data_IF_349567709118
#
_entry.id   IF_349567709118
#
_cell.length_a   1.000
_cell.length_b   1.000
_cell.length_c   1.000
_cell.angle_alpha   90.00
_cell.angle_beta   90.00
_cell.angle_gamma   90.00
#
_symmetry.space_group_name_H-M   'P 1'
#
loop_
_entity.id
_entity.type
_entity.pdbx_description
1 polymer ?
#
# COMPACT_ATOMS: atom_id res chain seq x y z
N UNK A 1 -3.87 19.12 -13.19
CA UNK A 1 -3.30 18.91 -12.13
C UNK A 1 -4.09 17.61 -11.59
N UNK A 2 -3.12 17.07 -10.69
CA UNK A 2 -4.18 15.86 -10.02
C UNK A 2 -4.27 16.37 -8.71
N UNK A 3 -5.39 17.11 -8.43
CA UNK A 3 -5.76 17.51 -7.46
C UNK A 3 -5.13 16.61 -5.78
N UNK A 4 -4.01 16.89 -5.62
CA UNK A 4 -3.62 15.98 -4.19
C UNK A 4 -4.55 16.07 -2.90
N UNK A 5 -5.48 15.46 -2.70
CA UNK A 5 -5.96 15.31 -1.18
C UNK A 5 -5.77 14.16 -0.59
N UNK A 6 -4.33 14.45 0.67
CA UNK A 6 -3.41 13.91 1.26
C UNK A 6 -4.74 12.57 1.66
N UNK A 7 -4.90 11.09 1.43
CA UNK A 7 -6.01 10.34 1.34
C UNK A 7 -6.22 9.72 2.71
N UNK A 8 -5.71 10.26 3.39
CA UNK A 8 -5.90 9.86 5.41
C UNK A 8 -6.26 11.03 6.00
N UNK A 9 -7.36 11.09 6.54
CA UNK A 9 -7.94 11.91 7.02
C UNK A 9 -7.66 11.61 8.13
N UNK A 10 -8.30 12.81 9.36
CA UNK A 10 -7.98 12.64 10.52
C UNK A 10 -7.43 13.57 11.54
N UNK A 11 -7.46 13.88 12.78
CA UNK A 11 -6.46 15.02 13.64
C UNK A 11 -6.09 14.06 14.95
N UNK A 12 -6.39 12.88 14.99
CA UNK A 12 -6.40 12.36 16.36
C UNK A 12 -5.06 11.96 16.73
N UNK A 13 -4.26 12.10 17.74
CA UNK A 13 -2.69 11.84 18.20
C UNK A 13 -2.59 10.46 17.43
N UNK A 14 -3.23 9.16 17.29
CA UNK A 14 -2.81 8.04 16.28
C UNK A 14 -2.61 8.16 15.07
N UNK A 15 -3.64 8.89 14.71
CA UNK A 15 -3.28 9.32 12.86
C UNK A 15 -2.53 10.53 12.44
N UNK A 16 -1.91 11.24 13.91
CA UNK A 16 -0.30 12.06 13.75
C UNK A 16 0.85 11.18 13.78
N UNK A 17 0.69 10.16 14.44
CA UNK A 17 1.67 9.17 14.51
C UNK A 17 1.77 8.20 13.80
N UNK A 18 0.89 7.40 12.85
CA UNK A 18 1.20 6.80 11.75
C UNK A 18 1.03 7.80 10.86
N UNK A 19 0.92 8.97 10.49
CA UNK A 19 1.67 9.45 9.14
C UNK A 19 3.11 9.57 9.52
N UNK A 20 3.81 10.28 10.45
CA UNK A 20 5.19 10.42 11.42
C UNK A 20 5.59 8.91 10.56
N UNK A 21 4.90 7.93 11.47
CA UNK A 21 5.49 6.19 11.09
C UNK A 21 5.86 6.32 9.29
N UNK A 22 4.75 6.75 8.18
CA UNK A 22 4.97 6.67 7.02
C UNK A 22 6.09 7.41 6.32
N UNK A 23 6.03 8.55 6.96
CA UNK A 23 7.45 9.33 6.54
C UNK A 23 8.93 8.68 6.77
N UNK A 24 8.74 8.33 7.60
CA UNK A 24 10.30 7.29 8.47
C UNK A 24 9.99 6.09 7.05
N UNK A 25 9.25 5.64 7.00
CA UNK A 25 9.29 3.97 5.88
C UNK A 25 9.42 4.63 4.35
N UNK A 26 8.82 5.49 4.16
CA UNK A 26 8.77 5.98 2.77
C UNK A 26 10.28 6.07 2.20
N UNK A 27 11.07 6.34 2.57
CA UNK A 27 12.41 6.51 2.08
C UNK A 27 13.61 5.02 2.57
N UNK A 28 12.68 3.77 2.85
CA UNK A 28 13.50 2.53 2.84
C UNK A 28 12.65 1.37 1.72
N UNK A 29 13.82 0.91 1.49
CA UNK A 29 13.17 0.08 0.61
C UNK A 29 12.76 -1.67 1.31
N UNK A 30 13.04 -1.90 2.66
CA UNK A 30 12.65 -2.39 3.62
C UNK A 30 10.86 -3.08 3.08
N UNK A 31 10.48 -3.92 3.34
CA UNK A 31 9.36 -4.86 3.22
C UNK A 31 8.55 -4.28 4.21
N UNK A 32 7.41 -3.64 4.20
CA UNK A 32 6.54 -3.02 5.04
C UNK A 32 5.28 -4.28 5.33
N UNK A 33 4.54 -4.21 6.24
CA UNK A 33 3.40 -4.89 6.76
C UNK A 33 2.17 -3.57 7.91
N UNK A 34 1.33 -3.66 7.04
CA UNK A 34 0.40 -2.78 7.75
C UNK A 34 -0.56 -3.74 7.86
N UNK A 35 -0.91 -3.32 9.38
CA UNK A 35 -2.18 -5.01 10.05
C UNK A 35 -3.30 -3.44 10.50
N UNK A 36 -4.22 -4.05 10.70
CA UNK A 36 -5.73 -3.70 11.14
C UNK A 36 -6.88 -3.88 11.08
N UNK A 37 -8.22 -3.73 11.39
CA UNK A 37 -8.97 -4.62 11.48
C UNK A 37 -10.00 -4.43 9.56
N UNK A 38 -10.82 -5.11 9.26
CA UNK A 38 -11.47 -4.98 8.02
C UNK A 38 -12.25 -3.15 8.03
N UNK A 39 -12.01 -2.59 6.84
CA UNK A 39 -12.35 -1.18 6.80
C UNK A 39 -12.17 -0.25 7.51
N UNK A 40 -10.65 -0.45 8.35
CA UNK A 40 -9.58 0.77 8.57
C UNK A 40 -8.81 1.43 7.84
N UNK A 41 -9.04 1.35 6.47
CA UNK A 41 -8.63 2.08 5.51
C UNK A 41 -6.84 1.61 5.40
N UNK A 42 -6.84 0.20 5.21
CA UNK A 42 -5.30 -0.24 5.04
C UNK A 42 -5.04 0.61 3.41
N UNK A 43 -5.49 0.43 2.79
CA UNK A 43 -5.56 0.73 1.00
C UNK A 43 -5.03 2.49 0.81
N UNK A 44 -5.68 3.09 2.09
CA UNK A 44 -5.05 4.52 1.79
C UNK A 44 -4.13 4.91 2.65
N UNK A 45 -3.65 4.17 3.58
CA UNK A 45 -2.14 4.16 4.16
C UNK A 45 -0.77 3.76 3.52
N UNK A 46 -1.78 2.07 2.22
CA UNK A 46 -0.46 2.01 1.53
C UNK A 46 0.06 2.80 0.77
N UNK A 47 -1.29 3.62 -0.09
CA UNK A 47 -1.36 4.30 -1.34
C UNK A 47 -0.35 5.92 -0.68
N UNK A 48 -0.86 6.07 0.52
CA UNK A 48 -0.19 7.29 0.98
C UNK A 48 1.57 6.77 1.11
N UNK A 49 1.75 5.46 1.73
CA UNK A 49 3.24 5.77 1.69
C UNK A 49 3.82 5.13 0.69
N UNK A 50 3.29 4.68 -0.67
CA UNK A 50 3.72 4.97 -2.46
C UNK A 50 3.70 6.24 -2.44
N UNK A 51 3.22 7.31 -1.87
CA UNK A 51 2.97 8.18 -2.45
C UNK A 51 4.46 9.40 -1.92
N UNK A 52 4.83 9.19 -0.57
CA UNK A 52 5.96 9.48 0.08
C UNK A 52 6.86 9.00 -0.16
N UNK A 53 7.40 7.71 -0.75
CA UNK A 53 8.34 7.14 -1.39
C UNK A 53 9.66 7.50 -2.67
N UNK A 54 9.99 7.28 -2.53
CA UNK A 54 11.16 7.49 -3.89
C UNK A 54 10.81 7.15 -5.00
N UNK A 55 9.70 6.11 -5.12
CA UNK A 55 9.06 5.58 -6.07
C UNK A 55 8.28 5.73 -6.25
N UNK A 56 7.40 7.21 -5.93
CA UNK A 56 5.92 7.54 -6.47
C UNK A 56 5.86 8.08 -7.54
N UNK A 57 6.62 7.56 -8.43
CA UNK A 57 6.27 8.24 -9.71
C UNK A 57 6.19 6.47 -10.43
N UNK A 58 6.51 5.44 -9.94
CA UNK A 58 6.57 4.16 -10.55
C UNK A 58 5.22 3.47 -10.25
N UNK A 59 5.43 2.02 -11.16
CA UNK A 59 3.93 1.46 -10.71
C UNK A 59 3.40 1.24 -9.73
N UNK A 60 2.35 1.36 -8.47
CA UNK A 60 2.02 0.82 -7.84
C UNK A 60 0.63 -0.42 -8.09
N UNK A 61 1.31 -1.99 -8.10
CA UNK A 61 0.35 -2.80 -8.52
C UNK A 61 -0.41 -3.78 -6.76
N UNK A 62 -1.37 -3.57 -6.87
CA UNK A 62 -2.06 -3.45 -5.32
C UNK A 62 -2.87 -5.49 -6.10
N UNK A 63 -2.54 -6.22 -4.83
CA UNK A 63 -3.19 -7.31 -4.92
C UNK A 63 -3.69 -7.29 -3.86
N UNK A 64 -5.12 -8.23 -4.66
CA UNK A 64 -5.61 -9.02 -2.95
C UNK A 64 -6.11 -10.17 -3.35
N UNK A 65 -5.48 -10.64 -2.26
CA UNK A 65 -4.43 -12.63 -1.95
C UNK A 65 -6.30 -12.93 -1.65
N UNK A 66 -6.99 -12.44 -1.50
CA UNK A 66 -8.77 -13.29 -0.74
C UNK A 66 -9.47 -13.42 -2.12
N UNK A 67 -9.43 -12.43 -2.63
CA UNK A 67 -10.00 -12.48 -4.15
C UNK A 67 -9.75 -13.60 -5.44
N UNK A 68 -8.59 -14.23 -5.43
CA UNK A 68 -7.59 -14.81 -5.79
C UNK A 68 -7.68 -16.68 -5.69
N UNK A 69 -8.36 -17.28 -6.31
CA UNK A 69 -7.96 -18.91 -5.66
C UNK A 69 -6.93 -19.12 -5.90
N UNK A 70 -6.15 -20.16 -4.81
CA UNK A 70 -5.10 -20.47 -4.67
C UNK A 70 -4.45 -21.05 -5.77
N UNK A 71 -4.96 -22.19 -6.62
CA UNK A 71 -4.73 -22.75 -7.60
C UNK A 71 -3.79 -21.59 -8.64
N UNK A 72 -4.68 -20.21 -8.67
CA UNK A 72 -4.20 -19.66 -9.85
C UNK A 72 -3.35 -18.76 -8.88
N UNK A 73 -2.94 -18.18 -7.99
CA UNK A 73 -2.35 -17.10 -7.12
C UNK A 73 -0.41 -17.70 -7.49
N UNK A 74 -0.04 -18.40 -7.93
CA UNK A 74 1.32 -18.45 -8.57
C UNK A 74 1.06 -18.41 -9.99
N UNK A 75 0.02 -18.09 -10.83
CA UNK A 75 0.01 -18.07 -12.20
C UNK A 75 -0.21 -16.31 -12.18
N UNK A 76 -0.79 -16.05 -11.66
CA UNK A 76 -0.93 -14.70 -10.91
C UNK A 76 0.24 -13.93 -10.76
N UNK A 77 0.89 -14.25 -9.80
CA UNK A 77 1.83 -13.51 -8.80
C UNK A 77 3.10 -13.50 -9.76
N UNK A 78 3.43 -14.71 -10.85
CA UNK A 78 4.71 -15.13 -11.60
C UNK A 78 4.40 -15.30 -13.21
N UNK A 79 3.14 -15.23 -13.60
CA UNK A 79 2.98 -15.53 -14.74
C UNK A 79 2.58 -17.05 -15.39
N UNK A 80 2.95 -17.37 -15.96
CA UNK A 80 2.77 -19.29 -16.60
C UNK A 80 3.64 -18.50 -18.26
N UNK A 81 4.13 -19.56 -18.73
CA UNK A 81 4.65 -19.35 -19.75
C UNK A 81 4.14 -20.13 -20.60
N UNK A 82 3.17 -20.23 -21.58
CA UNK A 82 2.73 -20.89 -22.91
C UNK A 82 4.06 -22.30 -22.81
N UNK A 83 3.79 -23.51 -22.92
CA UNK A 83 4.52 -24.87 -23.84
C UNK A 83 3.68 -25.11 -23.80
#
# INVERSE_FOLDING_TARGET
MPTGHTAIIGCSDEIIQLTKMLSLCAGSDASILIQGESGSGKEVVTRELHRLSSRCNESFIGINCAAIPAQLLESELFGHKKG
#
